data_IF_374729651713
#
_entry.id   IF_374729651713
#
_cell.length_a   1.000
_cell.length_b   1.000
_cell.length_c   1.000
_cell.angle_alpha   90.00
_cell.angle_beta   90.00
_cell.angle_gamma   90.00
#
_symmetry.space_group_name_H-M   'P 1'
#
loop_
_entity.id
_entity.type
_entity.pdbx_description
1 polymer ?
#
# COMPACT_ATOMS: atom_id res chain seq x y z
N UNK A 1 18.37 -5.04 1.16
CA UNK A 1 17.34 -4.48 2.34
C UNK A 1 15.89 -5.22 1.79
N UNK A 2 15.63 -5.38 2.65
CA UNK A 2 14.05 -6.26 2.82
C UNK A 2 13.16 -5.50 3.21
N UNK A 3 11.97 -5.57 2.71
CA UNK A 3 10.29 -4.40 3.07
C UNK A 3 10.28 -5.66 4.41
N UNK A 4 10.22 -5.17 5.35
CA UNK A 4 9.52 -6.19 6.36
C UNK A 4 7.85 -5.76 6.44
N UNK A 5 7.00 -6.07 5.96
CA UNK A 5 6.01 -5.37 5.35
C UNK A 5 4.98 -6.36 6.75
N UNK A 6 5.37 -7.39 6.52
CA UNK A 6 4.35 -8.82 7.84
C UNK A 6 4.70 -8.16 9.39
N UNK A 7 5.19 -6.86 9.43
CA UNK A 7 5.27 -6.35 10.82
C UNK A 7 4.17 -4.93 10.76
N UNK A 8 3.47 -4.53 9.96
CA UNK A 8 2.62 -3.48 10.09
C UNK A 8 1.44 -4.21 10.61
N UNK A 9 0.77 -3.39 11.44
CA UNK A 9 -0.16 -2.98 12.46
C UNK A 9 -2.27 -3.27 11.71
N UNK A 10 -1.92 -4.06 9.95
CA UNK A 10 -2.95 -4.27 9.68
C UNK A 10 -4.20 -5.23 11.30
N UNK A 11 -5.74 -5.07 10.91
CA UNK A 11 -6.38 -5.25 11.65
C UNK A 11 -6.29 -7.02 11.92
N UNK A 12 -6.22 -7.74 10.64
CA UNK A 12 -6.04 -9.30 10.75
C UNK A 12 -4.40 -9.29 11.82
N UNK A 13 -3.65 -9.08 11.65
CA UNK A 13 -2.25 -8.98 12.24
C UNK A 13 -2.65 -8.77 13.69
N UNK A 14 -3.36 -7.55 13.84
CA UNK A 14 -3.62 -6.79 15.81
C UNK A 14 -4.31 -8.23 16.16
N UNK A 15 -4.94 -8.67 15.82
CA UNK A 15 -6.03 -9.62 16.25
C UNK A 15 -5.68 -10.68 16.16
N UNK A 16 -4.65 -11.25 15.64
CA UNK A 16 -3.07 -12.66 15.78
C UNK A 16 -2.73 -12.47 17.19
N UNK A 17 -2.16 -10.92 17.38
CA UNK A 17 -1.47 -10.68 18.41
C UNK A 17 -2.54 -10.30 19.37
N UNK A 18 -3.40 -10.54 19.79
CA UNK A 18 -4.53 -10.98 21.03
C UNK A 18 -5.14 -9.10 21.61
N UNK A 19 -4.62 -8.70 20.32
CA UNK A 19 -5.04 -7.04 20.70
C UNK A 19 -6.62 -7.08 20.19
N UNK A 20 -7.59 -6.34 21.02
CA UNK A 20 -9.08 -6.33 20.79
C UNK A 20 -9.42 -4.91 19.28
N UNK A 21 -9.44 -5.62 18.45
CA UNK A 21 -10.25 -4.83 17.23
C UNK A 21 -11.59 -3.69 17.48
N UNK A 22 -11.95 -2.95 17.46
CA UNK A 22 -13.63 -2.49 17.61
C UNK A 22 -14.21 -2.73 16.57
N UNK A 23 -15.56 -3.33 16.51
CA UNK A 23 -16.18 -3.67 15.20
C UNK A 23 -15.69 -5.24 14.54
N UNK A 24 -14.97 -5.12 12.97
CA UNK A 24 -14.60 -6.17 12.64
C UNK A 24 -13.15 -5.57 12.39
N UNK A 25 -11.90 -6.77 11.75
CA UNK A 25 -11.12 -6.58 11.25
C UNK A 25 -11.20 -6.56 9.46
N UNK A 26 -12.41 -6.44 9.38
CA UNK A 26 -12.68 -6.52 7.72
C UNK A 26 -12.49 -5.20 7.16
N UNK A 27 -12.17 -5.03 5.66
CA UNK A 27 -12.07 -3.91 5.05
C UNK A 27 -13.10 -3.33 4.82
N UNK A 28 -13.25 -1.69 5.01
CA UNK A 28 -14.35 -1.15 5.29
C UNK A 28 -15.17 -1.26 3.39
N UNK A 29 -14.31 -1.35 2.76
CA UNK A 29 -14.77 -1.70 0.96
C UNK A 29 -14.73 -2.75 0.87
N UNK A 30 -14.34 -3.81 0.81
CA UNK A 30 -13.74 -5.01 0.12
C UNK A 30 -14.88 -5.88 0.87
N UNK A 31 -15.14 -5.93 2.45
CA UNK A 31 -15.72 -6.68 3.64
C UNK A 31 -14.98 -7.81 3.59
N UNK A 32 -13.60 -8.02 3.27
CA UNK A 32 -12.70 -9.49 3.80
C UNK A 32 -11.87 -8.54 4.66
N UNK A 33 -11.36 -10.14 4.93
CA UNK A 33 -10.60 -9.77 6.16
C UNK A 33 -9.08 -8.78 5.80
N UNK A 34 -8.75 -7.46 6.87
CA UNK A 34 -7.73 -6.46 6.62
C UNK A 34 -6.23 -7.46 6.51
N UNK A 35 -6.12 -7.84 5.91
CA UNK A 35 -4.65 -8.56 5.77
C UNK A 35 -3.57 -7.61 5.41
N UNK A 36 -2.22 -7.62 5.03
CA UNK A 36 -1.32 -7.36 4.22
C UNK A 36 -1.53 -7.41 2.57
N UNK A 37 -1.37 -8.28 2.30
CA UNK A 37 -1.85 -8.97 0.93
C UNK A 37 -3.06 -7.86 0.33
N UNK A 38 -4.30 -8.55 1.24
CA UNK A 38 -5.82 -7.50 0.74
C UNK A 38 -5.30 -6.05 1.05
N UNK A 39 -4.40 -5.27 2.17
CA UNK A 39 -4.53 -3.92 1.59
C UNK A 39 -3.39 -3.35 0.62
N UNK A 40 -2.54 -4.26 0.30
CA UNK A 40 -1.43 -3.21 -0.50
C UNK A 40 -1.57 -3.95 -2.10
N UNK A 41 -2.44 -5.43 -2.07
CA UNK A 41 -2.97 -6.07 -3.47
C UNK A 41 -4.48 -6.03 -4.01
N UNK A 42 -4.51 -6.93 -3.00
CA UNK A 42 -6.32 -6.67 -3.47
C UNK A 42 -7.32 -6.12 -2.73
N UNK A 43 -7.10 -5.09 -2.43
CA UNK A 43 -8.14 -3.96 -2.28
C UNK A 43 -8.58 -3.16 -3.50
N UNK A 44 -9.89 -2.89 -3.78
CA UNK A 44 -10.16 -1.94 -4.24
C UNK A 44 -8.80 -0.48 -4.70
N UNK A 45 -8.65 0.72 -3.90
CA UNK A 45 -7.72 1.37 -3.46
C UNK A 45 -6.75 1.20 -3.95
N UNK A 46 -6.30 0.09 -3.61
CA UNK A 46 -4.50 -0.59 -4.00
C UNK A 46 -5.07 -1.07 -5.64
N UNK A 47 -5.73 -2.09 -6.68
CA UNK A 47 -5.60 -2.18 -7.70
C UNK A 47 -5.83 -1.07 -8.69
N UNK A 48 -6.56 0.01 -8.19
CA UNK A 48 -6.77 1.14 -9.00
C UNK A 48 -5.55 1.98 -9.17
N UNK A 49 -4.79 2.33 -8.05
CA UNK A 49 -3.59 2.89 -7.95
C UNK A 49 -2.42 2.58 -8.87
N UNK A 50 -2.57 0.82 -8.49
CA UNK A 50 -1.10 0.07 -9.35
C UNK A 50 -1.44 0.11 -10.73
N UNK A 51 -2.96 0.19 -11.02
CA UNK A 51 -2.90 -0.09 -12.65
C UNK A 51 -2.73 1.07 -13.34
N UNK A 52 -3.41 2.62 -12.56
CA UNK A 52 -2.76 3.77 -13.03
C UNK A 52 -1.47 4.09 -13.24
N UNK A 53 -1.14 3.91 -11.87
CA UNK A 53 0.79 3.42 -12.17
C UNK A 53 1.34 3.22 -13.05
N UNK A 54 1.08 1.98 -13.34
CA UNK A 54 2.04 0.75 -14.35
C UNK A 54 1.53 1.38 -15.51
N UNK A 55 0.24 2.03 -15.82
CA UNK A 55 0.27 2.07 -17.29
C UNK A 55 0.93 4.01 -17.64
N UNK A 56 1.27 4.83 -16.76
CA UNK A 56 1.87 6.17 -16.16
C UNK A 56 3.12 5.95 -16.75
N UNK A 57 3.92 4.95 -15.82
CA UNK A 57 5.39 4.65 -15.80
C UNK A 57 5.56 3.70 -16.96
N UNK A 58 4.65 3.16 -17.61
CA UNK A 58 5.05 1.77 -18.85
C UNK A 58 5.72 0.86 -18.58
N UNK A 59 5.26 0.79 -16.94
CA UNK A 59 6.56 -0.45 -16.59
C UNK A 59 5.46 -1.60 -15.82
N UNK A 60 5.84 -2.62 -15.32
CA UNK A 60 4.80 -3.78 -15.24
C UNK A 60 5.81 -4.00 -13.65
N UNK A 61 4.89 -3.86 -12.84
CA UNK A 61 5.46 -3.87 -11.36
C UNK A 61 5.30 -5.67 -11.06
N UNK A 62 5.80 -6.34 -10.08
CA UNK A 62 5.70 -7.28 -9.25
C UNK A 62 4.67 -7.31 -8.54
N UNK A 63 3.29 -6.82 -8.09
CA UNK A 63 2.52 -7.19 -7.29
C UNK A 63 2.44 -8.53 -7.01
N UNK A 64 2.82 -8.84 -6.35
CA UNK A 64 2.87 -10.48 -5.62
C UNK A 64 3.39 -10.24 -4.06
N UNK A 65 2.29 -10.80 -3.29
CA UNK A 65 3.07 -11.14 -1.41
C UNK A 65 4.56 -10.78 -1.54
N UNK A 66 5.15 -11.53 -2.90
CA UNK A 66 7.14 -11.31 -2.82
C UNK A 66 7.63 -10.02 -3.23
N UNK A 67 6.50 -9.44 -4.16
CA UNK A 67 7.42 -8.31 -4.58
C UNK A 67 7.02 -6.91 -3.47
N UNK A 68 5.83 -7.05 -3.14
CA UNK A 68 5.51 -5.86 -2.06
C UNK A 68 6.52 -5.71 -1.30
N UNK A 69 6.92 -7.43 -0.61
CA UNK A 69 8.14 -7.35 1.00
C UNK A 69 9.49 -7.45 -0.01
N UNK A 70 9.94 -7.93 -0.67
CA UNK A 70 11.55 -7.52 -1.41
C UNK A 70 11.32 -6.23 -1.68
N UNK A 71 10.83 -5.89 -2.64
CA UNK A 71 10.70 -4.68 -3.74
C UNK A 71 10.99 -4.97 -5.02
N UNK A 72 10.86 -6.29 -5.29
CA UNK A 72 11.54 -6.58 -6.38
C UNK A 72 11.37 -6.16 -7.76
N UNK A 73 12.17 -5.44 -8.09
CA UNK A 73 11.88 -4.25 -9.35
C UNK A 73 13.57 -4.46 -10.11
N UNK A 74 13.15 -4.85 -11.42
CA UNK A 74 14.34 -4.63 -12.24
C UNK A 74 15.06 -3.21 -12.51
N UNK A 75 16.06 -3.32 -12.09
CA UNK A 75 16.82 -1.30 -12.19
C UNK A 75 17.37 -1.55 -13.65
N UNK A 76 16.84 -1.99 -14.59
CA UNK A 76 17.39 -2.09 -16.13
C UNK A 76 17.10 -0.65 -16.88
N UNK A 77 16.35 0.19 -15.99
CA UNK A 77 16.27 1.65 -16.59
C UNK A 77 16.82 3.07 -15.82
N UNK A 78 17.60 3.51 -16.32
CA UNK A 78 17.94 4.84 -15.47
C UNK A 78 16.64 5.32 -14.20
N UNK A 79 15.69 5.06 -14.86
CA UNK A 79 14.48 5.38 -14.30
C UNK A 79 14.44 4.42 -12.38
N UNK A 80 14.85 5.24 -11.21
CA UNK A 80 14.24 4.65 -10.23
C UNK A 80 12.89 4.18 -9.73
N UNK A 81 12.64 2.65 -10.76
CA UNK A 81 11.51 2.13 -10.40
C UNK A 81 11.20 1.71 -9.18
N UNK A 82 12.05 1.39 -8.02
CA UNK A 82 12.00 0.75 -6.66
C UNK A 82 11.74 1.70 -6.21
N UNK A 83 12.01 3.13 -6.34
CA UNK A 83 11.61 4.46 -5.82
C UNK A 83 10.04 4.49 -5.67
N UNK A 84 9.32 4.55 -7.05
CA UNK A 84 8.27 4.88 -6.95
C UNK A 84 7.53 3.31 -6.51
N UNK A 85 7.48 2.23 -6.84
CA UNK A 85 6.92 1.59 -6.08
C UNK A 85 7.02 1.66 -4.31
N UNK A 86 7.97 1.70 -4.05
CA UNK A 86 7.83 2.07 -2.61
C UNK A 86 6.98 3.38 -2.03
N UNK A 87 7.12 4.21 -2.79
CA UNK A 87 6.22 5.73 -2.67
C UNK A 87 4.67 5.35 -2.62
N UNK A 88 4.57 4.10 -3.60
CA UNK A 88 3.11 3.83 -3.98
C UNK A 88 3.04 3.01 -2.82
N UNK A 89 3.74 2.25 -2.06
CA UNK A 89 2.91 1.48 -1.05
C UNK A 89 3.42 2.17 0.10
N UNK A 90 4.09 2.99 0.74
CA UNK A 90 3.69 3.98 1.53
C UNK A 90 2.17 4.62 1.51
N UNK A 91 2.22 5.07 0.32
CA UNK A 91 0.84 6.24 -0.25
C UNK A 91 -0.29 5.14 0.23
N UNK A 92 -0.23 3.79 0.01
CA UNK A 92 -1.60 2.92 -0.07
C UNK A 92 -1.52 2.90 1.44
N UNK A 93 -0.52 2.78 2.07
CA UNK A 93 -0.68 2.37 3.76
C UNK A 93 -1.06 3.86 4.47
N UNK A 94 -0.46 5.22 3.83
CA UNK A 94 -1.06 6.24 4.53
C UNK A 94 -2.79 7.03 4.72
N UNK A 95 -3.18 6.43 3.26
CA UNK A 95 -4.27 6.77 3.04
C UNK A 95 -5.09 5.94 4.15
N UNK A 96 -4.57 4.70 3.82
CA UNK A 96 -5.70 3.35 5.13
C UNK A 96 -5.37 3.96 6.33
N UNK A 97 -4.63 4.42 6.92
CA UNK A 97 -3.80 4.93 8.19
C UNK A 97 -5.17 6.00 8.17
N UNK A 98 -5.24 6.55 7.87
CA UNK A 98 -5.72 8.26 7.63
C UNK A 98 -7.44 8.27 7.99
N UNK A 99 -8.07 6.73 7.14
CA UNK A 99 -9.28 6.47 7.13
C UNK A 99 -9.25 5.65 8.47
N UNK A 100 -8.78 4.94 9.09
CA UNK A 100 -8.82 3.90 10.35
C UNK A 100 -8.31 5.10 11.72
N UNK A 101 -7.88 6.16 11.59
CA UNK A 101 -7.72 6.83 12.44
C UNK A 101 -9.05 7.97 12.88
N UNK A 102 -9.71 7.97 11.50
CA UNK A 102 -10.97 8.84 11.09
C UNK A 102 -9.79 10.48 10.86
N UNK A 103 -9.34 10.90 10.33
CA UNK A 103 -8.75 11.75 10.06
C UNK A 103 -9.42 12.62 8.83
N UNK A 104 -10.00 14.22 9.68
CA UNK A 104 -10.56 14.84 8.96
C UNK A 104 -10.32 15.12 7.29
N UNK A 105 -8.69 15.12 7.12
CA UNK A 105 -8.45 15.83 6.12
C UNK A 105 -7.36 13.82 5.23
N UNK A 106 -8.43 12.44 5.63
CA UNK A 106 -8.28 11.51 5.01
C UNK A 106 -8.65 11.89 2.97
N UNK A 107 -7.89 10.96 2.52
CA UNK A 107 -7.38 11.56 1.21
C UNK A 107 -6.82 9.77 0.41
N UNK A 108 -7.58 9.99 -1.00
CA UNK A 108 -7.33 9.00 -2.00
C UNK A 108 -5.89 8.71 -2.04
N UNK A 109 -5.14 7.59 -2.58
CA UNK A 109 -3.90 7.15 -2.40
C UNK A 109 -2.93 8.15 -3.14
N UNK A 110 -3.55 8.60 -4.55
CA UNK A 110 -3.00 9.21 -5.49
C UNK A 110 -2.32 10.20 -5.02
N UNK A 111 -3.31 11.46 -4.11
CA UNK A 111 -3.29 12.49 -3.08
C UNK A 111 -2.10 12.56 -2.31
N UNK A 112 -1.36 11.74 -1.62
CA UNK A 112 -0.46 11.03 -0.62
C UNK A 112 0.94 10.96 -1.21
N UNK A 113 0.72 9.67 -3.28
CA UNK A 113 1.92 9.94 -3.73
C UNK A 113 2.34 10.90 -4.43
N UNK A 114 1.09 11.50 -5.16
CA UNK A 114 1.86 12.98 -5.74
C UNK A 114 2.31 13.64 -4.69
N UNK A 115 2.51 14.21 -3.23
CA UNK A 115 2.41 15.35 -2.64
C UNK A 115 4.07 14.19 -2.20
N UNK A 116 4.29 12.54 -1.92
CA UNK A 116 6.00 12.37 -1.64
C UNK A 116 6.32 13.06 -2.88
N UNK A 117 5.98 12.59 -3.68
CA UNK A 117 6.68 12.50 -5.31
C UNK A 117 7.50 14.32 -5.23
N UNK A 118 6.74 15.01 -5.43
CA UNK A 118 6.89 16.38 -4.72
C UNK A 118 8.04 16.60 -4.04
N UNK A 119 8.04 15.35 -3.27
CA UNK A 119 9.03 16.51 -1.83
C UNK A 119 10.62 15.65 -2.46
N UNK A 120 10.33 14.83 -3.32
CA UNK A 120 11.85 14.08 -3.89
C UNK A 120 12.42 14.58 -5.34
N UNK A 121 11.58 15.44 -6.09
CA UNK A 121 12.44 16.30 -7.21
C UNK A 121 12.79 17.09 -5.92
#
# INVERSE_FOLDING_TARGET
FKLHSNTLPVKAWLREKGLEIPWSVDCPLCKEPETIEHVFIFCWDALFFWDVLQRTLKKQFSISPLGIRFLDVGNDDEVPHDMFFLLGLFSIWQSRMAVRHADATAKEVRFYFFNLVKRVE
#
